data_IF_498883038672
#
_entry.id   IF_498883038672
#
_cell.length_a   1.000
_cell.length_b   1.000
_cell.length_c   1.000
_cell.angle_alpha   90.00
_cell.angle_beta   90.00
_cell.angle_gamma   90.00
#
_symmetry.space_group_name_H-M   'P 1'
#
loop_
_entity.id
_entity.type
_entity.pdbx_description
1 polymer ?
#
# COMPACT_ATOMS: atom_id res chain seq x y z
N UNK A 1 -15.38 21.97 -2.42
CA UNK A 1 -15.01 21.78 -0.73
C UNK A 1 -15.54 20.14 -0.74
N UNK A 2 -16.56 20.08 -1.31
CA UNK A 2 -16.74 18.53 -0.98
C UNK A 2 -15.58 17.11 -1.73
N UNK A 3 -15.19 17.87 -2.78
CA UNK A 3 -13.87 16.78 -3.48
C UNK A 3 -12.94 16.65 -2.58
N UNK A 4 -12.42 17.98 -2.17
CA UNK A 4 -11.44 17.39 -0.97
C UNK A 4 -11.33 16.61 0.33
N UNK A 5 -12.51 16.90 0.52
CA UNK A 5 -12.81 16.19 1.88
C UNK A 5 -13.21 14.44 1.21
N UNK A 6 -13.93 14.01 -0.02
CA UNK A 6 -13.79 12.68 -0.25
C UNK A 6 -12.31 12.33 -0.55
N UNK A 7 -11.60 13.13 -1.15
CA UNK A 7 -10.13 12.44 -1.55
C UNK A 7 -9.84 12.37 -0.35
N UNK A 8 -9.91 13.11 0.58
CA UNK A 8 -8.84 12.66 1.58
C UNK A 8 -9.15 11.82 2.56
N UNK A 9 -10.51 11.76 2.78
CA UNK A 9 -11.08 10.17 3.67
C UNK A 9 -10.92 9.01 2.52
N UNK A 10 -10.78 8.86 0.91
CA UNK A 10 -10.38 7.46 0.48
C UNK A 10 -8.98 7.66 0.09
N UNK A 11 -7.68 8.75 0.16
CA UNK A 11 -6.45 8.75 0.58
C UNK A 11 -6.41 7.90 2.07
N UNK A 12 -6.65 8.37 2.98
CA UNK A 12 -6.67 7.70 4.81
C UNK A 12 -7.04 6.41 4.62
N UNK A 13 -8.45 5.90 3.97
CA UNK A 13 -8.66 4.47 4.01
C UNK A 13 -7.86 3.51 3.06
N UNK A 14 -7.41 4.24 1.70
CA UNK A 14 -6.67 3.58 1.09
C UNK A 14 -5.11 3.37 2.26
N UNK A 15 -4.84 4.35 2.71
CA UNK A 15 -3.56 4.45 3.25
C UNK A 15 -3.43 3.51 4.35
N UNK A 16 -4.47 3.19 5.55
CA UNK A 16 -4.83 2.51 6.34
C UNK A 16 -4.60 0.75 6.26
N UNK A 17 -5.72 0.53 4.88
CA UNK A 17 -5.33 -0.81 4.68
C UNK A 17 -4.42 -1.02 3.83
N UNK A 18 -3.20 -0.42 3.39
CA UNK A 18 -2.16 -0.83 2.68
C UNK A 18 -0.75 -0.67 3.47
N UNK A 19 -0.89 -0.65 4.79
CA UNK A 19 -0.44 -0.25 6.10
C UNK A 19 -0.71 -1.64 6.94
N UNK A 20 -1.24 -1.93 7.07
CA UNK A 20 -1.93 -3.61 6.91
C UNK A 20 -1.75 -4.58 6.42
N UNK A 21 -1.55 -4.18 4.65
CA UNK A 21 -0.82 -5.38 4.02
C UNK A 21 0.56 -5.74 3.71
N UNK A 22 0.83 -5.51 5.47
CA UNK A 22 2.63 -6.52 5.77
C UNK A 22 2.88 -7.76 5.06
N UNK A 23 1.49 -9.02 4.93
CA UNK A 23 1.97 -10.07 4.39
C UNK A 23 0.39 -10.03 3.19
N UNK A 24 1.11 -10.50 2.62
CA UNK A 24 -0.14 -10.90 1.61
C UNK A 24 -2.20 -11.00 2.01
N UNK A 25 -2.25 -10.05 1.94
CA UNK A 25 -3.59 -10.05 2.33
C UNK A 25 -4.90 -10.54 1.27
N UNK A 26 -5.08 -11.74 0.67
CA UNK A 26 -6.26 -11.69 0.38
C UNK A 26 -7.49 -10.53 0.59
N UNK A 27 -8.08 -10.72 1.54
CA UNK A 27 -8.86 -10.02 2.11
C UNK A 27 -8.56 -8.02 1.87
N UNK A 28 -7.07 -7.87 1.90
CA UNK A 28 -6.78 -6.86 2.09
C UNK A 28 -6.34 -5.98 0.48
N UNK A 29 -6.14 -7.06 -0.11
CA UNK A 29 -5.65 -6.93 -1.52
C UNK A 29 -7.04 -6.98 -2.11
N UNK A 30 -8.22 -7.56 -1.96
CA UNK A 30 -9.32 -6.95 -2.94
C UNK A 30 -10.07 -5.97 -1.44
N UNK A 31 -9.80 -5.35 -1.01
CA UNK A 31 -10.13 -4.26 -0.53
C UNK A 31 -9.59 -3.02 -1.11
N UNK A 32 -8.22 -3.31 -1.08
CA UNK A 32 -7.34 -2.11 -1.79
C UNK A 32 -8.07 -1.63 -3.46
N UNK A 33 -8.04 -3.16 -4.14
CA UNK A 33 -8.80 -3.24 -5.23
C UNK A 33 -10.28 -2.38 -5.09
N UNK A 34 -11.08 -2.71 -4.49
CA UNK A 34 -12.47 -2.04 -4.88
C UNK A 34 -11.66 -0.70 -4.31
N UNK A 35 -11.49 -0.21 -3.34
CA UNK A 35 -11.45 1.38 -3.16
C UNK A 35 -10.31 2.22 -4.40
N UNK A 36 -9.81 1.12 -5.10
CA UNK A 36 -9.19 2.25 -6.40
C UNK A 36 -10.43 1.92 -7.26
N UNK A 37 -11.00 1.06 -7.35
CA UNK A 37 -11.93 0.85 -8.48
C UNK A 37 -13.11 2.13 -8.21
N UNK A 38 -13.47 2.03 -6.96
CA UNK A 38 -14.47 3.42 -6.57
C UNK A 38 -13.85 4.49 -6.76
N UNK A 39 -12.34 5.09 -6.15
CA UNK A 39 -12.12 6.10 -6.48
C UNK A 39 -11.38 6.72 -7.51
N UNK A 40 -11.46 6.29 -8.58
CA UNK A 40 -10.56 6.25 -10.01
C UNK A 40 -10.56 8.31 -10.05
N UNK A 41 -11.42 9.06 -9.58
CA UNK A 41 -10.88 10.43 -10.01
C UNK A 41 -9.69 10.79 -8.80
N UNK A 42 -9.09 9.65 -8.06
CA UNK A 42 -7.74 9.85 -7.33
C UNK A 42 -7.04 8.91 -7.36
N UNK A 43 -7.03 8.21 -8.69
CA UNK A 43 -5.97 7.17 -9.07
C UNK A 43 -4.49 7.52 -8.91
N UNK A 44 -4.02 8.96 -9.24
CA UNK A 44 -2.87 9.55 -9.22
C UNK A 44 -2.58 9.29 -7.63
N UNK A 45 -3.50 9.77 -6.57
CA UNK A 45 -2.89 10.10 -5.02
C UNK A 45 -2.78 8.71 -4.89
N UNK A 46 -3.48 7.89 -5.09
CA UNK A 46 -3.72 6.28 -4.96
C UNK A 46 -2.43 5.50 -5.40
N UNK A 47 -1.62 5.94 -6.55
CA UNK A 47 -0.15 5.16 -7.29
C UNK A 47 0.57 6.29 -6.27
N UNK A 48 0.19 7.47 -5.67
CA UNK A 48 1.62 8.17 -5.08
C UNK A 48 1.54 6.79 -3.82
N UNK A 49 0.55 6.86 -2.92
CA UNK A 49 0.77 6.15 -1.64
C UNK A 49 1.25 4.77 -1.95
N UNK A 50 1.02 4.16 -2.94
CA UNK A 50 1.10 2.82 -3.05
C UNK A 50 3.15 2.85 -3.66
N UNK A 51 3.38 4.06 -4.32
CA UNK A 51 4.55 3.81 -4.90
C UNK A 51 5.87 4.45 -3.54
N UNK A 52 4.83 5.37 -2.63
CA UNK A 52 5.57 5.90 -1.13
C UNK A 52 6.40 4.06 0.20
N UNK A 53 4.70 3.69 -0.21
CA UNK A 53 5.04 2.50 0.53
C UNK A 53 5.99 1.25 0.11
N UNK A 54 6.08 0.96 -1.27
CA UNK A 54 7.33 0.19 -2.37
C UNK A 54 8.15 0.87 -1.44
N UNK A 55 8.55 2.24 -1.99
CA UNK A 55 9.83 3.15 -1.31
C UNK A 55 10.22 2.46 -0.19
N UNK A 56 9.33 3.12 0.76
CA UNK A 56 9.50 2.48 2.43
C UNK A 56 9.89 0.97 2.88
N UNK A 57 9.33 0.02 1.74
CA UNK A 57 9.76 -1.38 2.23
C UNK A 57 10.94 -1.62 1.74
N UNK A 58 11.24 -1.24 0.18
CA UNK A 58 12.78 -1.17 -0.46
C UNK A 58 13.90 -0.58 0.45
N UNK A 59 13.61 0.34 0.89
CA UNK A 59 14.64 1.28 2.06
C UNK A 59 14.75 -0.07 3.19
N UNK A 60 13.83 -0.35 3.55
CA UNK A 60 13.82 -1.07 5.26
C UNK A 60 14.77 -2.35 4.55
N UNK A 61 14.44 -3.15 3.70
CA UNK A 61 15.49 -4.26 3.03
C UNK A 61 16.62 -3.90 2.73
N UNK A 62 16.78 -2.60 2.09
CA UNK A 62 18.40 -2.44 1.88
C UNK A 62 19.53 -1.70 2.97
N UNK A 63 18.55 -1.11 4.01
CA UNK A 63 19.11 -1.11 5.64
C UNK A 63 19.36 -2.11 6.69
N UNK A 64 18.29 -3.45 6.19
CA UNK A 64 18.68 -4.33 7.08
C UNK A 64 20.25 -5.12 6.32
N UNK A 65 20.74 -5.65 7.05
CA UNK A 65 22.00 -6.58 6.49
C UNK A 65 20.86 -7.91 6.39
N UNK A 66 20.80 -8.10 5.05
CA UNK A 66 20.18 -9.36 4.21
C UNK A 66 21.27 -10.56 4.86
N UNK A 67 20.90 -10.75 6.23
CA UNK A 67 21.51 -12.43 5.87
C UNK A 67 20.38 -13.25 5.40
N UNK A 68 20.83 -14.00 4.38
CA UNK A 68 20.78 -13.98 3.21
C UNK A 68 19.03 -15.13 3.64
N UNK A 69 19.09 -15.47 4.56
CA UNK A 69 17.89 -16.64 5.55
C UNK A 69 16.77 -15.54 5.39
N UNK A 70 16.45 -14.30 5.52
CA UNK A 70 15.59 -13.27 5.80
C UNK A 70 14.75 -13.21 4.22
N UNK A 71 14.86 -13.55 3.26
CA UNK A 71 14.45 -13.61 2.05
C UNK A 71 13.30 -14.49 1.47
N UNK A 72 14.03 -16.13 2.31
CA UNK A 72 12.80 -16.92 2.16
C UNK A 72 11.85 -17.08 3.22
N UNK A 73 11.74 -16.56 4.40
CA UNK A 73 10.39 -15.35 5.15
C UNK A 73 9.89 -14.99 4.64
N UNK A 74 9.98 -14.51 3.29
CA UNK A 74 9.06 -13.00 2.77
C UNK A 74 8.06 -14.22 2.01
N UNK A 75 7.18 -14.04 2.40
CA UNK A 75 5.80 -15.15 1.80
C UNK A 75 5.76 -14.72 0.32
N UNK A 76 6.62 -13.69 -0.19
CA UNK A 76 6.01 -13.14 -1.72
C UNK A 76 7.60 -12.74 -2.56
N UNK A 77 8.64 -13.58 -2.07
CA UNK A 77 9.48 -13.96 -3.53
C UNK A 77 9.73 -15.31 -3.51
#
# INVERSE_FOLDING_TARGET
MEDQAAREDACREYQSSLEDLTFNSKPHINMLTILAEENLNFAKDIVAIIEAQISKVFINIAYFPISDDLWRCIPWI
#
